data_IF_916656549218
#
_entry.id   IF_916656549218
#
_cell.length_a   1.000
_cell.length_b   1.000
_cell.length_c   1.000
_cell.angle_alpha   90.00
_cell.angle_beta   90.00
_cell.angle_gamma   90.00
#
_symmetry.space_group_name_H-M   'P 1'
#
loop_
_entity.id
_entity.type
_entity.pdbx_description
1 polymer ?
#
# COMPACT_ATOMS: atom_id res chain seq x y z
N UNK A 1 -0.79 -29.27 -8.20
CA UNK A 1 -1.08 -27.58 -8.88
C UNK A 1 -2.74 -27.62 -8.81
N UNK A 2 -3.33 -26.95 -7.59
CA UNK A 2 -4.31 -26.95 -7.74
C UNK A 2 -4.88 -26.14 -9.26
N UNK A 3 -6.46 -26.35 -9.10
CA UNK A 3 -7.45 -25.80 -9.98
C UNK A 3 -7.97 -24.46 -9.54
N UNK A 4 -7.94 -23.14 -9.68
CA UNK A 4 -8.80 -22.13 -9.40
C UNK A 4 -10.07 -21.88 -10.16
N UNK A 5 -11.34 -21.84 -9.65
CA UNK A 5 -12.72 -21.66 -10.69
C UNK A 5 -13.05 -20.80 -10.29
N UNK A 6 -12.43 -20.01 -9.25
CA UNK A 6 -13.31 -18.48 -9.28
C UNK A 6 -12.48 -17.57 -9.07
N UNK A 7 -12.77 -16.06 -8.91
CA UNK A 7 -12.25 -15.24 -7.86
C UNK A 7 -11.93 -15.38 -6.64
N UNK A 8 -13.37 -15.90 -5.90
CA UNK A 8 -13.09 -16.12 -4.36
C UNK A 8 -12.47 -16.77 -3.96
N UNK A 9 -12.29 -17.96 -4.86
CA UNK A 9 -11.17 -18.90 -4.50
C UNK A 9 -9.75 -18.16 -4.82
N UNK A 10 -9.78 -17.61 -5.62
CA UNK A 10 -8.03 -17.15 -5.73
C UNK A 10 -7.79 -16.18 -4.40
N UNK A 11 -8.98 -15.38 -4.05
CA UNK A 11 -9.28 -14.01 -3.34
C UNK A 11 -8.43 -15.47 -1.62
N UNK A 12 -8.99 -16.15 -1.39
CA UNK A 12 -9.36 -16.86 -0.02
C UNK A 12 -7.28 -17.66 -0.18
N UNK A 13 -6.72 -17.56 -1.46
CA UNK A 13 -5.40 -17.94 -1.29
C UNK A 13 -4.32 -16.98 -0.58
N UNK A 14 -4.75 -15.82 -1.01
CA UNK A 14 -4.15 -14.44 -1.27
C UNK A 14 -4.01 -14.55 0.57
N UNK A 15 -5.54 -14.06 0.98
CA UNK A 15 -5.32 -13.43 2.48
C UNK A 15 -4.93 -14.89 3.51
N UNK A 16 -4.68 -15.79 2.81
CA UNK A 16 -4.03 -17.12 3.68
C UNK A 16 -2.85 -17.26 3.66
N UNK A 17 -2.37 -16.09 2.15
CA UNK A 17 -0.89 -16.29 2.29
C UNK A 17 0.16 -15.42 3.92
N UNK A 18 0.99 -16.23 4.08
CA UNK A 18 2.16 -16.09 5.23
C UNK A 18 3.60 -16.49 4.85
N UNK A 19 4.73 -16.18 5.44
CA UNK A 19 6.13 -16.65 5.08
C UNK A 19 6.81 -18.20 5.12
N UNK A 20 5.36 -19.15 5.57
CA UNK A 20 5.54 -20.30 5.64
C UNK A 20 4.69 -21.07 4.08
N UNK A 21 3.98 -20.35 3.45
CA UNK A 21 3.54 -20.47 2.73
C UNK A 21 3.51 -19.47 0.99
N UNK A 22 4.64 -18.75 1.13
CA UNK A 22 4.63 -17.60 0.52
C UNK A 22 4.76 -17.87 -1.12
N UNK A 23 4.83 -19.60 -1.36
CA UNK A 23 5.30 -19.67 -3.05
C UNK A 23 3.46 -20.76 -3.25
N UNK A 24 2.46 -20.18 -4.17
CA UNK A 24 1.36 -20.99 -4.35
C UNK A 24 1.44 -21.06 -6.03
N UNK A 25 1.17 -22.26 -6.19
CA UNK A 25 1.34 -22.71 -7.72
C UNK A 25 -0.30 -23.04 -8.23
N UNK A 26 -0.84 -22.62 -8.89
CA UNK A 26 -2.14 -22.94 -9.81
C UNK A 26 -2.62 -22.85 -10.84
N UNK A 27 -3.16 -23.02 -11.67
CA UNK A 27 -4.17 -22.94 -12.75
C UNK A 27 -5.47 -22.61 -13.21
N UNK A 28 -5.45 -21.87 -13.91
CA UNK A 28 -6.96 -21.22 -14.15
C UNK A 28 -7.40 -22.10 -15.84
N UNK A 29 -8.72 -22.75 -15.70
CA UNK A 29 -9.02 -23.48 -16.64
C UNK A 29 -9.14 -22.56 -18.11
N UNK A 30 -8.19 -22.79 -19.41
CA UNK A 30 -8.34 -22.14 -20.34
C UNK A 30 -7.57 -20.49 -20.20
N UNK A 31 -6.64 -20.33 -19.15
CA UNK A 31 -5.51 -19.25 -19.29
C UNK A 31 -4.36 -19.66 -18.65
N UNK A 32 -4.37 -20.89 -18.57
CA UNK A 32 -2.91 -21.02 -17.82
C UNK A 32 -2.29 -21.34 -16.85
N UNK A 33 -0.92 -21.49 -16.66
CA UNK A 33 -0.05 -21.69 -15.29
C UNK A 33 0.12 -20.59 -14.70
N UNK A 34 -0.22 -20.12 -13.04
CA UNK A 34 0.21 -18.87 -12.40
C UNK A 34 1.10 -19.52 -10.95
N UNK A 35 1.87 -18.44 -10.84
CA UNK A 35 2.41 -18.66 -9.63
C UNK A 35 2.23 -17.32 -8.97
N UNK A 36 1.76 -17.29 -7.36
CA UNK A 36 1.73 -16.26 -6.87
C UNK A 36 2.75 -16.30 -5.75
N UNK A 37 3.25 -15.44 -5.35
CA UNK A 37 4.24 -14.99 -4.37
C UNK A 37 4.48 -14.13 -3.57
N UNK A 38 3.86 -14.39 -2.19
CA UNK A 38 4.25 -13.52 -1.38
C UNK A 38 5.60 -12.35 -0.94
N UNK A 39 5.48 -11.06 -1.65
CA UNK A 39 6.21 -10.62 -1.32
C UNK A 39 6.17 -9.81 0.13
N UNK A 40 6.51 -10.39 1.05
CA UNK A 40 6.97 -9.52 2.60
C UNK A 40 7.83 -8.90 1.87
N UNK A 41 7.25 -7.44 2.09
CA UNK A 41 8.33 -6.43 2.17
C UNK A 41 8.41 -6.52 4.14
N UNK A 42 9.91 -6.28 4.44
CA UNK A 42 9.57 -5.65 5.22
C UNK A 42 8.58 -4.25 5.52
N UNK A 43 7.92 -4.55 5.94
CA UNK A 43 7.53 -3.39 5.82
C UNK A 43 7.46 -2.63 7.15
N UNK A 44 8.36 -1.52 7.06
CA UNK A 44 9.27 -0.64 8.22
C UNK A 44 7.93 0.16 8.08
N UNK A 45 6.84 -0.06 9.64
CA UNK A 45 5.70 0.34 9.62
C UNK A 45 5.83 1.99 9.66
N UNK A 46 5.05 2.77 9.15
CA UNK A 46 5.15 4.34 8.84
C UNK A 46 5.20 5.04 10.40
N UNK A 47 4.53 3.55 11.46
CA UNK A 47 4.52 3.90 12.65
C UNK A 47 5.72 3.72 13.28
N UNK A 48 6.85 2.68 12.59
CA UNK A 48 8.29 2.73 13.00
C UNK A 48 9.33 3.77 12.84
N UNK A 49 9.00 4.53 11.38
CA UNK A 49 9.41 5.54 10.73
C UNK A 49 9.19 6.46 11.64
N UNK A 50 8.49 7.09 12.23
CA UNK A 50 7.38 8.28 12.89
C UNK A 50 8.07 7.91 14.50
N UNK A 51 8.51 6.85 15.11
CA UNK A 51 9.22 6.62 16.30
C UNK A 51 10.50 7.32 16.27
N UNK A 52 11.37 6.82 15.27
CA UNK A 52 12.83 6.49 14.70
C UNK A 52 13.31 7.74 14.95
N UNK A 53 12.17 8.94 14.08
CA UNK A 53 12.40 10.41 13.47
C UNK A 53 11.71 11.30 14.44
N UNK A 54 12.04 11.88 15.52
CA UNK A 54 11.40 13.03 16.33
C UNK A 54 11.13 14.50 15.58
N UNK A 55 11.25 14.45 14.17
CA UNK A 55 11.13 15.44 13.73
C UNK A 55 9.66 15.28 12.84
N UNK A 56 9.62 14.26 12.30
CA UNK A 56 8.63 13.40 11.79
C UNK A 56 7.30 13.39 12.39
N UNK A 57 7.66 12.88 13.71
CA UNK A 57 6.55 12.98 14.76
C UNK A 57 6.14 14.38 14.83
N UNK A 58 6.79 15.21 14.75
CA UNK A 58 6.33 16.74 14.80
C UNK A 58 5.58 17.24 14.76
N UNK A 59 5.82 16.53 12.77
CA UNK A 59 5.60 17.32 11.16
C UNK A 59 3.45 16.57 10.98
N UNK A 60 4.05 15.31 11.57
CA UNK A 60 2.24 14.57 12.07
C UNK A 60 1.52 15.12 12.16
N UNK A 61 1.75 15.64 14.18
CA UNK A 61 1.14 16.10 15.14
C UNK A 61 0.49 17.47 14.11
N UNK A 62 1.45 18.07 14.32
CA UNK A 62 1.30 19.61 13.42
C UNK A 62 0.30 19.34 13.04
N UNK A 63 0.33 18.63 11.39
CA UNK A 63 -0.74 18.73 10.16
C UNK A 63 -2.07 18.07 10.65
N UNK A 64 -2.07 16.84 11.47
CA UNK A 64 -3.10 16.49 12.34
C UNK A 64 -4.01 17.47 12.86
N UNK A 65 -3.22 18.67 13.71
CA UNK A 65 -3.62 19.93 14.07
C UNK A 65 -4.38 20.86 12.99
N UNK A 66 -3.73 21.12 12.44
CA UNK A 66 -3.70 21.94 11.00
C UNK A 66 -5.24 21.67 10.63
N UNK A 67 -5.08 20.19 10.29
CA UNK A 67 -6.61 19.56 9.57
C UNK A 67 -7.87 19.53 10.23
N UNK A 68 -7.63 19.82 11.33
CA UNK A 68 -8.46 19.77 12.38
C UNK A 68 -9.33 21.14 12.36
N UNK A 69 -8.19 22.67 12.33
CA UNK A 69 -8.54 23.76 12.48
C UNK A 69 -8.66 24.54 11.16
N UNK A 70 -9.33 22.93 9.97
CA UNK A 70 -9.92 23.89 8.98
C UNK A 70 -8.79 24.08 7.63
N UNK A 71 -7.60 24.15 8.55
CA UNK A 71 -6.16 24.36 7.28
C UNK A 71 -6.08 23.52 6.58
N UNK A 72 -6.65 22.57 6.16
CA UNK A 72 -6.79 21.73 4.84
C UNK A 72 -6.80 22.61 3.58
N UNK A 73 -5.45 22.13 2.59
CA UNK A 73 -5.59 22.70 1.40
C UNK A 73 -6.10 21.30 0.14
N UNK A 74 -7.00 21.62 -0.68
CA UNK A 74 -7.32 20.97 -1.51
C UNK A 74 -6.34 20.35 -2.79
N UNK A 75 -6.27 19.55 -3.55
CA UNK A 75 -5.87 18.98 -4.44
C UNK A 75 -5.81 20.30 -5.45
N UNK A 76 -7.35 20.58 -5.77
CA UNK A 76 -7.43 21.80 -6.91
C UNK A 76 -6.36 23.49 -6.49
N UNK A 77 -6.59 23.59 -5.28
CA UNK A 77 -5.91 24.67 -4.67
C UNK A 77 -4.21 24.48 -4.64
N UNK A 78 -3.73 23.18 -4.13
CA UNK A 78 -2.63 22.78 -4.66
C UNK A 78 -1.98 22.87 -6.05
N UNK A 79 -2.64 22.38 -7.00
CA UNK A 79 -2.49 22.62 -8.44
C UNK A 79 -2.89 23.82 -9.03
N UNK A 80 -3.56 24.53 -8.72
CA UNK A 80 -3.39 26.27 -8.87
C UNK A 80 -1.90 26.66 -8.31
N UNK A 81 -1.54 26.67 -7.60
CA UNK A 81 0.01 27.26 -6.78
C UNK A 81 0.94 26.77 -7.69
N UNK A 82 1.06 25.21 -8.04
CA UNK A 82 2.13 24.66 -8.62
C UNK A 82 1.86 25.33 -10.12
N UNK A 83 3.03 25.75 -10.59
CA UNK A 83 3.65 25.96 -12.15
C UNK A 83 3.94 24.81 -12.44
N UNK A 84 4.34 24.68 -14.13
CA UNK A 84 5.23 23.79 -14.72
C UNK A 84 7.13 23.72 -14.12
N UNK A 85 7.45 24.93 -13.55
CA UNK A 85 8.44 25.44 -13.29
C UNK A 85 8.89 24.35 -11.76
N UNK A 86 8.01 24.32 -11.25
CA UNK A 86 7.90 23.57 -10.08
C UNK A 86 8.36 21.78 -10.26
N UNK A 87 8.39 21.36 -11.21
CA UNK A 87 8.72 19.97 -11.52
C UNK A 87 9.67 19.80 -12.44
N UNK A 88 10.25 20.72 -12.42
CA UNK A 88 11.52 20.77 -13.92
C UNK A 88 12.56 21.07 -12.56
#
# INVERSE_FOLDING_TARGET
>A
MEKVLSSEELIKYIFNMDSENSVFQFSIPGKGKFTLVLQEEEVQSIKADVESNLYLEHMFKKSKEQYKKGFGITTTDILRVLSEKDFM
#
